data_IF_657662789877
#
_entry.id   IF_657662789877
#
_cell.length_a   1.000
_cell.length_b   1.000
_cell.length_c   1.000
_cell.angle_alpha   90.00
_cell.angle_beta   90.00
_cell.angle_gamma   90.00
#
_symmetry.space_group_name_H-M   'P 1'
#
loop_
_entity.id
_entity.type
_entity.pdbx_description
1 polymer ?
#
# COMPACT_ATOMS: atom_id res chain seq x y z
N UNK A 1 3.92 10.00 22.92
CA UNK A 1 4.75 9.29 22.83
C UNK A 1 6.48 10.31 22.40
N UNK A 2 7.35 9.84 22.62
CA UNK A 2 8.65 10.40 22.44
C UNK A 2 9.28 10.68 21.06
N UNK A 3 8.74 9.52 20.59
CA UNK A 3 9.04 9.63 19.06
C UNK A 3 7.47 10.08 17.81
N UNK A 4 7.00 10.63 18.54
CA UNK A 4 5.97 11.61 17.85
C UNK A 4 6.38 12.29 16.72
N UNK A 5 5.54 12.05 15.67
CA UNK A 5 6.06 13.30 14.59
C UNK A 5 5.79 14.80 14.54
N UNK A 6 7.01 15.49 14.53
CA UNK A 6 7.05 16.83 14.81
C UNK A 6 6.38 17.81 13.44
N UNK A 7 5.67 16.96 12.73
CA UNK A 7 4.80 17.23 11.18
C UNK A 7 3.63 16.92 11.93
N UNK A 8 2.54 18.30 11.60
CA UNK A 8 1.08 17.85 11.38
C UNK A 8 0.78 17.14 10.11
N UNK A 9 -0.07 15.92 10.89
CA UNK A 9 -0.53 14.81 9.92
C UNK A 9 0.09 14.10 9.00
N UNK A 10 1.55 13.99 9.35
CA UNK A 10 2.27 12.74 8.64
C UNK A 10 3.21 12.04 10.00
N UNK A 11 3.35 10.90 9.55
CA UNK A 11 4.05 10.09 10.66
C UNK A 11 4.69 8.61 9.77
N UNK A 12 5.40 8.41 10.85
CA UNK A 12 6.18 6.59 9.75
C UNK A 12 5.18 6.22 11.09
N UNK A 13 4.00 5.42 10.43
CA UNK A 13 3.27 4.27 10.34
C UNK A 13 3.62 3.11 10.34
N UNK A 14 4.42 2.88 9.21
CA UNK A 14 4.54 1.11 8.69
C UNK A 14 5.93 0.66 9.15
N UNK A 15 6.78 1.77 9.80
CA UNK A 15 8.27 1.76 10.60
C UNK A 15 9.11 1.53 9.19
N UNK A 16 8.92 2.57 8.29
CA UNK A 16 9.90 2.67 6.93
C UNK A 16 11.17 3.25 7.52
N UNK A 17 11.32 4.14 8.37
CA UNK A 17 11.86 4.82 9.23
C UNK A 17 13.62 3.86 9.99
N UNK A 18 12.85 2.74 10.35
CA UNK A 18 13.77 1.66 11.20
C UNK A 18 14.23 0.91 9.44
N UNK A 19 13.42 0.58 8.29
CA UNK A 19 14.05 0.25 7.37
C UNK A 19 15.13 0.67 6.59
N UNK A 20 14.98 1.82 6.67
CA UNK A 20 16.21 3.31 6.08
C UNK A 20 17.51 3.31 6.86
N UNK A 21 17.19 3.20 8.59
CA UNK A 21 17.59 3.09 9.22
C UNK A 21 18.89 1.63 9.47
N UNK A 22 18.45 0.51 9.11
CA UNK A 22 18.51 -1.01 8.81
C UNK A 22 19.52 -0.58 7.80
N UNK A 23 19.19 -0.09 6.68
CA UNK A 23 19.83 -0.39 5.58
C UNK A 23 21.36 0.49 5.54
N UNK A 24 20.97 1.69 6.04
CA UNK A 24 22.05 2.63 6.38
C UNK A 24 23.12 2.30 7.31
N UNK A 25 22.83 1.52 8.06
CA UNK A 25 23.55 0.44 9.01
C UNK A 25 24.04 -1.01 8.40
N UNK A 26 23.51 -1.04 7.68
CA UNK A 26 24.18 -2.55 6.72
C UNK A 26 25.14 -2.18 5.73
N UNK A 27 25.18 -0.35 4.78
CA UNK A 27 25.56 0.31 4.53
C UNK A 27 27.32 -0.02 5.12
N UNK A 28 27.10 0.75 6.32
CA UNK A 28 28.06 1.41 7.27
C UNK A 28 28.82 -0.26 7.35
N UNK A 29 28.56 -1.31 7.71
CA UNK A 29 29.21 -2.31 7.90
C UNK A 29 29.64 -3.00 6.61
N UNK A 30 29.02 -2.92 5.29
CA UNK A 30 30.01 -3.55 4.66
C UNK A 30 30.60 -2.82 3.80
N UNK A 31 30.72 -1.34 3.88
CA UNK A 31 31.74 -0.39 3.63
C UNK A 31 33.04 -0.94 4.35
N UNK A 32 32.76 -1.01 5.75
CA UNK A 32 33.88 -1.27 6.76
C UNK A 32 34.81 -2.59 6.30
N UNK A 33 34.03 -3.97 5.65
CA UNK A 33 34.92 -5.00 5.61
C UNK A 33 34.67 -5.22 4.11
N UNK A 34 34.78 -4.10 2.76
CA UNK A 34 34.46 -4.05 1.70
C UNK A 34 35.59 -5.03 1.23
N UNK A 35 36.81 -5.52 1.76
CA UNK A 35 37.99 -5.73 1.41
C UNK A 35 37.16 -7.62 1.57
N UNK A 36 36.31 -7.80 2.05
CA UNK A 36 35.38 -9.20 2.31
C UNK A 36 34.59 -9.19 1.35
N UNK A 37 33.94 -8.51 0.50
CA UNK A 37 32.80 -8.40 -0.36
C UNK A 37 33.05 -8.46 -1.76
N UNK A 38 32.96 -9.62 -1.76
CA UNK A 38 32.98 -10.34 -3.22
C UNK A 38 31.80 -10.36 -4.36
N UNK A 39 32.01 -9.37 -5.19
CA UNK A 39 31.18 -8.33 -5.66
C UNK A 39 30.52 -7.04 -5.13
N UNK A 40 29.21 -6.73 -6.22
CA UNK A 40 29.07 -5.36 -6.09
C UNK A 40 27.67 -5.44 -5.27
N UNK A 41 27.64 -4.21 -4.05
CA UNK A 41 25.72 -4.33 -3.29
C UNK A 41 25.76 -2.75 -4.03
N UNK A 42 23.99 -2.06 -4.43
CA UNK A 42 23.52 -1.68 -4.88
C UNK A 42 22.52 -1.16 -3.60
N UNK A 43 23.03 -0.61 -3.00
CA UNK A 43 22.02 0.36 -2.05
C UNK A 43 20.93 1.50 -2.22
N UNK A 44 19.72 0.90 -2.25
CA UNK A 44 18.28 1.54 -2.75
C UNK A 44 17.27 2.12 -1.47
N UNK A 45 17.46 3.68 -1.35
CA UNK A 45 16.37 3.93 -0.07
C UNK A 45 15.47 4.44 -1.43
N UNK A 46 14.35 3.54 -1.26
CA UNK A 46 13.35 3.72 -1.99
C UNK A 46 12.47 5.25 -1.15
N UNK A 47 12.32 6.19 -2.01
CA UNK A 47 10.67 7.05 -1.42
C UNK A 47 9.53 6.72 -1.63
N UNK A 48 8.35 6.96 -1.03
CA UNK A 48 7.18 7.28 -1.61
C UNK A 48 6.50 5.66 -1.61
N UNK A 49 6.57 4.47 -0.68
CA UNK A 49 6.48 3.46 -0.90
C UNK A 49 4.58 3.41 -1.15
N UNK A 50 4.33 4.16 0.18
CA UNK A 50 3.03 4.33 0.64
C UNK A 50 1.80 4.61 -0.28
N UNK A 51 2.19 5.08 -1.74
CA UNK A 51 1.16 5.73 -2.63
C UNK A 51 1.43 4.85 -3.99
N UNK A 52 0.24 4.80 -5.24
CA UNK A 52 0.47 3.81 -5.76
C UNK A 52 0.85 5.45 -7.14
N UNK A 53 2.05 4.87 -8.08
CA UNK A 53 2.19 3.98 -8.42
C UNK A 53 3.63 3.38 -7.31
N UNK A 54 4.20 4.15 -6.54
CA UNK A 54 5.30 3.95 -5.71
C UNK A 54 6.49 4.02 -6.37
N UNK A 55 7.63 4.70 -4.98
CA UNK A 55 9.09 5.37 -5.56
C UNK A 55 9.97 4.01 -6.55
N UNK A 56 9.53 3.04 -6.17
CA UNK A 56 10.07 1.61 -6.99
C UNK A 56 10.00 1.82 -8.50
N UNK A 57 8.67 2.27 -8.93
CA UNK A 57 8.60 2.44 -10.20
C UNK A 57 9.63 2.63 -10.99
N UNK A 58 9.81 4.39 -10.18
CA UNK A 58 10.50 5.41 -11.07
C UNK A 58 11.72 5.48 -10.99
N UNK A 59 12.19 4.69 -9.51
CA UNK A 59 13.61 4.10 -9.28
C UNK A 59 13.78 2.93 -10.57
N UNK A 60 12.84 2.39 -10.77
CA UNK A 60 13.00 1.32 -12.16
C UNK A 60 13.00 1.81 -12.98
N UNK A 61 12.51 2.92 -13.69
CA UNK A 61 12.35 3.88 -14.94
C UNK A 61 13.73 4.90 -14.75
N UNK A 62 13.96 4.94 -14.12
CA UNK A 62 15.38 5.94 -13.89
C UNK A 62 16.60 4.83 -14.45
N UNK A 63 16.56 3.32 -14.24
CA UNK A 63 17.44 2.75 -14.35
C UNK A 63 18.47 1.85 -12.73
N UNK A 64 17.69 2.06 -12.23
CA UNK A 64 18.16 1.42 -10.86
C UNK A 64 18.62 -0.37 -10.64
N UNK A 65 18.01 -0.81 -11.53
CA UNK A 65 18.56 -1.99 -11.79
C UNK A 65 19.40 -2.47 -13.20
N UNK A 66 19.64 -0.87 -13.83
CA UNK A 66 20.64 -1.54 -15.62
C UNK A 66 21.91 -1.51 -15.07
N UNK A 67 22.31 -1.81 -15.60
CA UNK A 67 23.69 -2.25 -15.76
C UNK A 67 23.99 -0.22 -16.07
N UNK A 68 25.35 0.08 -15.54
CA UNK A 68 25.80 1.58 -15.13
C UNK A 68 26.97 1.65 -15.28
N UNK A 69 27.48 1.90 -16.45
CA UNK A 69 29.32 2.14 -16.40
C UNK A 69 29.47 0.35 -16.40
N UNK A 70 30.59 0.90 -15.36
CA UNK A 70 31.75 -0.69 -14.99
C UNK A 70 30.67 -1.72 -13.59
N UNK A 71 29.40 -1.13 -13.90
CA UNK A 71 28.56 -1.83 -12.47
C UNK A 71 27.80 -2.46 -13.14
N UNK A 72 27.65 -4.00 -13.11
CA UNK A 72 26.93 -4.53 -13.99
C UNK A 72 25.39 -4.58 -13.29
N UNK A 73 24.18 -5.10 -14.21
CA UNK A 73 22.82 -5.31 -13.45
C UNK A 73 22.83 -6.15 -12.30
N UNK A 74 22.47 -5.48 -11.32
CA UNK A 74 22.11 -6.68 -9.97
C UNK A 74 21.18 -8.01 -10.76
N UNK A 75 21.83 -9.11 -10.00
CA UNK A 75 21.62 -10.22 -9.97
C UNK A 75 20.16 -10.28 -8.98
N UNK A 76 20.43 -10.25 -8.09
CA UNK A 76 19.06 -10.35 -6.90
C UNK A 76 19.12 -9.41 -6.19
N UNK A 77 18.20 -9.27 -5.66
CA UNK A 77 17.64 -7.87 -4.79
C UNK A 77 17.09 -8.34 -3.03
N UNK A 78 17.29 -7.85 -2.53
CA UNK A 78 17.12 -8.00 -0.93
C UNK A 78 15.94 -6.73 -0.17
N UNK A 79 15.18 -7.50 0.08
CA UNK A 79 14.12 -6.31 0.75
C UNK A 79 13.74 -7.44 2.35
N UNK A 80 13.53 -6.16 3.19
CA UNK A 80 12.83 -6.52 4.48
C UNK A 80 11.89 -5.66 4.69
N UNK A 81 10.93 -6.19 5.50
CA UNK A 81 10.05 -5.12 6.33
C UNK A 81 9.95 -5.79 8.20
N UNK A 82 9.73 -4.81 8.89
CA UNK A 82 9.15 -4.67 10.10
C UNK A 82 8.05 -5.36 10.62
N UNK A 83 8.09 -6.54 11.18
CA UNK A 83 6.72 -7.62 11.58
C UNK A 83 6.42 -7.20 12.97
N UNK A 84 5.58 -6.38 13.51
CA UNK A 84 5.36 -6.29 14.82
C UNK A 84 4.69 -7.45 15.68
N UNK A 85 4.24 -8.30 14.93
CA UNK A 85 4.00 -10.00 15.63
C UNK A 85 5.02 -10.65 15.80
N UNK A 86 6.50 -10.65 15.32
CA UNK A 86 7.71 -11.27 15.33
C UNK A 86 8.49 -10.71 16.91
N UNK A 87 8.98 -11.24 17.66
CA UNK A 87 9.56 -11.25 18.44
C UNK A 87 10.87 -10.42 17.85
N UNK A 88 11.23 -9.55 19.01
CA UNK A 88 12.87 -8.65 18.21
C UNK A 88 13.91 -9.69 18.21
N UNK A 89 14.84 -9.85 17.66
CA UNK A 89 15.88 -10.60 16.99
C UNK A 89 14.94 -11.41 16.34
N UNK A 90 13.44 -11.66 15.95
CA UNK A 90 13.71 -13.02 14.56
C UNK A 90 13.42 -12.27 13.62
N UNK A 91 13.75 -13.30 12.87
CA UNK A 91 13.51 -13.30 11.21
C UNK A 91 13.02 -14.34 10.77
N UNK A 92 11.99 -13.74 10.01
CA UNK A 92 10.77 -14.62 9.32
C UNK A 92 11.57 -14.86 7.97
N UNK A 93 11.43 -15.79 7.16
CA UNK A 93 11.70 -16.26 6.38
C UNK A 93 10.60 -17.74 5.37
N UNK A 94 10.64 -17.39 4.04
CA UNK A 94 9.56 -18.65 3.91
C UNK A 94 10.30 -18.52 2.14
N UNK A 95 10.11 -19.90 1.53
CA UNK A 95 10.44 -19.99 0.07
C UNK A 95 9.41 -19.81 -0.56
N UNK A 96 9.05 -19.55 -2.01
CA UNK A 96 8.11 -18.98 -2.99
C UNK A 96 7.03 -17.29 -2.75
N UNK A 97 6.10 -17.44 -2.98
CA UNK A 97 5.23 -16.08 -2.42
C UNK A 97 5.59 -16.00 -1.06
N UNK A 98 5.73 -14.52 -0.99
CA UNK A 98 6.01 -14.32 0.49
C UNK A 98 5.03 -12.84 0.63
N UNK A 99 5.06 -11.58 -0.44
CA UNK A 99 4.13 -10.99 -0.21
C UNK A 99 2.92 -11.21 -1.23
N UNK A 100 1.99 -10.42 -1.18
CA UNK A 100 0.90 -9.87 -2.02
C UNK A 100 0.51 -8.88 -2.74
N UNK A 101 0.57 -8.89 -4.05
CA UNK A 101 -0.27 -7.72 -4.63
C UNK A 101 -1.10 -6.54 -4.32
N UNK A 102 -0.82 -5.28 -4.22
CA UNK A 102 -1.63 -4.77 -3.84
C UNK A 102 -2.44 -3.75 -5.23
N UNK A 103 -3.76 -3.44 -4.89
CA UNK A 103 -4.53 -2.54 -5.34
C UNK A 103 -5.20 -1.75 -5.37
N UNK A 104 -5.70 -0.28 -5.86
CA UNK A 104 -6.74 0.45 -5.17
C UNK A 104 -7.65 0.45 -6.50
N UNK A 105 -9.03 0.37 -5.90
CA UNK A 105 -9.49 0.83 -6.88
C UNK A 105 -10.68 2.02 -6.47
N UNK A 106 -10.95 3.24 -7.02
CA UNK A 106 -11.62 3.98 -7.08
C UNK A 106 -13.29 4.16 -7.95
N UNK A 107 -14.32 3.80 -7.17
CA UNK A 107 -16.17 3.49 -7.67
C UNK A 107 -16.56 4.88 -7.12
N UNK A 108 -16.68 5.36 -8.25
CA UNK A 108 -17.95 6.64 -8.24
C UNK A 108 -19.35 6.06 -8.75
N UNK A 109 -20.10 6.13 -7.47
CA UNK A 109 -21.68 5.52 -7.43
C UNK A 109 -22.44 6.92 -8.09
N UNK A 110 -22.76 7.42 -9.59
CA UNK A 110 -24.16 8.51 -10.03
C UNK A 110 -24.91 8.00 -9.84
N UNK A 111 -26.10 8.43 -9.32
CA UNK A 111 -27.49 8.49 -9.20
C UNK A 111 -28.13 9.83 -9.78
N UNK A 112 -29.48 9.60 -9.26
CA UNK A 112 -30.56 10.60 -9.71
C UNK A 112 -31.04 11.31 -8.60
N UNK A 113 -31.02 12.87 -8.42
CA UNK A 113 -31.10 13.59 -7.28
C UNK A 113 -32.84 13.37 -7.11
N UNK A 114 -33.38 13.75 -6.24
CA UNK A 114 -34.71 13.85 -5.82
C UNK A 114 -35.10 14.24 -4.43
N UNK A 115 -36.45 14.43 -3.88
CA UNK A 115 -37.01 14.73 -2.52
C UNK A 115 -37.24 13.43 -2.12
N UNK A 116 -36.78 13.31 -0.77
CA UNK A 116 -36.58 12.40 0.16
C UNK A 116 -37.64 11.49 0.52
N UNK A 117 -38.85 12.17 0.71
CA UNK A 117 -39.87 11.67 0.53
C UNK A 117 -40.74 10.78 -0.78
N UNK A 118 -39.67 11.06 -1.77
CA UNK A 118 -40.23 9.97 -3.65
C UNK A 118 -39.01 9.34 -3.77
N UNK A 119 -38.57 8.71 -2.84
CA UNK A 119 -37.17 7.61 -3.31
C UNK A 119 -37.49 6.69 -4.70
N UNK A 120 -39.05 7.26 -4.80
CA UNK A 120 -39.32 5.80 -6.26
C UNK A 120 -39.28 6.82 -7.62
N UNK A 121 -38.80 8.43 -7.37
CA UNK A 121 -38.65 9.30 -8.46
C UNK A 121 -37.17 9.73 -8.77
N UNK A 122 -36.69 9.07 -7.95
CA UNK A 122 -35.10 9.24 -7.52
C UNK A 122 -34.23 7.72 -7.47
N UNK A 123 -32.56 7.83 -8.34
CA UNK A 123 -31.79 6.72 -8.08
C UNK A 123 -30.95 7.34 -6.76
N UNK A 124 -31.32 6.64 -5.23
CA UNK A 124 -30.15 7.04 -4.35
C UNK A 124 -28.76 6.32 -4.76
N UNK A 125 -27.70 7.12 -5.42
CA UNK A 125 -26.45 6.60 -4.84
C UNK A 125 -26.24 5.99 -3.47
N UNK A 126 -26.45 6.74 -2.34
CA UNK A 126 -26.08 6.38 -1.05
C UNK A 126 -26.48 5.09 -0.35
N UNK A 127 -28.17 4.74 -1.00
CA UNK A 127 -28.49 3.13 -0.85
C UNK A 127 -27.58 1.89 -1.87
N UNK A 128 -26.98 2.94 -3.05
CA UNK A 128 -26.29 1.75 -4.51
C UNK A 128 -24.92 1.68 -3.66
N UNK A 129 -24.45 2.61 -3.16
CA UNK A 129 -23.31 2.03 -2.83
C UNK A 129 -22.93 1.16 -1.49
N UNK A 130 -23.98 1.31 -0.38
CA UNK A 130 -24.48 0.58 0.38
C UNK A 130 -24.43 -1.00 -0.22
N UNK A 131 -25.35 -1.78 -0.70
CA UNK A 131 -25.21 -2.90 -1.39
C UNK A 131 -24.06 -3.38 -2.02
N UNK A 132 -23.31 -2.15 -2.86
CA UNK A 132 -21.60 -2.54 -3.64
C UNK A 132 -20.85 -2.67 -2.29
N UNK A 133 -20.84 -1.89 -1.12
CA UNK A 133 -20.04 -2.27 0.17
C UNK A 133 -20.52 -3.60 0.92
N UNK A 134 -21.55 -4.12 0.88
CA UNK A 134 -21.87 -5.48 0.91
C UNK A 134 -21.62 -6.59 0.69
N UNK A 135 -22.13 -5.94 -0.62
CA UNK A 135 -21.45 -7.25 -1.90
C UNK A 135 -20.17 -7.51 -2.15
N UNK A 136 -19.41 -6.36 -2.04
CA UNK A 136 -17.51 -6.41 -2.62
C UNK A 136 -17.37 -7.60 -1.09
N UNK A 137 -17.59 -7.08 -0.04
CA UNK A 137 -17.43 -8.03 1.39
C UNK A 137 -17.61 -9.63 0.92
N UNK A 138 -18.52 -10.22 0.30
CA UNK A 138 -18.56 -11.46 -0.14
C UNK A 138 -17.49 -11.77 -1.36
N UNK A 139 -17.17 -11.20 -1.74
CA UNK A 139 -15.80 -11.88 -2.41
C UNK A 139 -14.84 -12.80 -2.37
N UNK A 140 -14.48 -12.35 -1.14
CA UNK A 140 -13.31 -13.19 -0.50
C UNK A 140 -13.82 -14.28 0.48
N UNK A 141 -15.33 -14.47 1.09
CA UNK A 141 -15.72 -15.51 1.23
C UNK A 141 -16.16 -16.51 -0.17
N UNK A 142 -16.68 -16.12 -1.21
CA UNK A 142 -17.28 -16.73 -2.00
C UNK A 142 -16.41 -17.11 -3.65
N UNK A 143 -15.50 -16.13 -3.77
CA UNK A 143 -15.09 -16.03 -5.02
C UNK A 143 -13.62 -16.44 -5.03
N UNK A 144 -13.04 -16.07 -3.55
CA UNK A 144 -11.45 -16.48 -3.55
C UNK A 144 -11.49 -18.05 -3.51
N UNK A 145 -10.41 -18.62 -3.62
CA UNK A 145 -9.88 -19.67 -3.75
C UNK A 145 -9.69 -20.22 -2.06
N UNK A 146 -9.90 -21.25 -1.16
CA UNK A 146 -9.86 -21.44 0.23
C UNK A 146 -7.85 -21.60 -0.08
N UNK A 147 -7.54 -20.96 1.17
CA UNK A 147 -6.17 -21.00 1.07
C UNK A 147 -5.25 -20.29 0.56
N UNK A 148 -5.58 -19.42 -0.69
CA UNK A 148 -5.07 -18.14 -0.84
C UNK A 148 -5.43 -17.11 -0.16
N UNK A 149 -4.62 -16.58 0.66
CA UNK A 149 -4.25 -15.28 1.11
C UNK A 149 -5.09 -14.21 0.48
N UNK A 150 -6.14 -13.68 0.60
CA UNK A 150 -6.94 -12.62 -0.15
C UNK A 150 -7.45 -11.54 0.78
N UNK A 151 -7.56 -10.09 0.31
CA UNK A 151 -8.01 -9.05 1.58
C UNK A 151 -8.56 -8.20 0.64
N UNK A 152 -10.06 -7.51 1.32
CA UNK A 152 -10.71 -6.55 0.45
C UNK A 152 -10.99 -5.88 1.56
N UNK A 153 -10.72 -4.35 1.60
CA UNK A 153 -11.11 -3.20 2.14
C UNK A 153 -11.81 -2.01 2.16
N UNK A 154 -12.38 -1.69 2.60
CA UNK A 154 -13.02 -0.28 1.63
C UNK A 154 -12.30 0.53 2.59
N UNK A 155 -11.68 1.42 2.59
CA UNK A 155 -10.75 1.91 3.22
C UNK A 155 -11.51 3.69 3.46
N UNK A 156 -12.64 3.97 2.41
CA UNK A 156 -13.12 5.15 2.68
C UNK A 156 -14.60 5.21 1.84
N UNK A 157 -15.44 5.98 2.37
CA UNK A 157 -16.81 5.85 1.45
C UNK A 157 -17.48 7.39 2.07
N UNK A 158 -17.75 8.22 0.94
CA UNK A 158 -17.99 9.50 1.39
C UNK A 158 -19.43 9.52 0.30
N UNK A 159 -20.34 10.00 1.21
CA UNK A 159 -21.55 9.98 0.38
C UNK A 159 -21.63 11.86 1.00
N UNK A 160 -21.46 12.82 0.02
CA UNK A 160 -21.58 14.17 0.54
C UNK A 160 -22.74 14.66 -0.96
N UNK A 161 -22.80 16.06 -0.39
CA UNK A 161 -24.00 16.32 -1.68
C UNK A 161 -25.56 16.50 -1.16
N UNK A 162 -26.16 15.51 -0.07
CA UNK A 162 -26.87 15.70 0.02
C UNK A 162 -27.69 16.00 1.40
N UNK A 163 -28.74 16.76 1.82
CA UNK A 163 -29.19 17.15 3.00
C UNK A 163 -30.51 16.28 3.60
N UNK A 164 -30.65 16.64 4.90
CA UNK A 164 -31.82 15.58 5.58
C UNK A 164 -33.12 15.35 4.23
N UNK A 165 -34.08 16.03 3.85
CA UNK A 165 -34.53 15.86 2.44
C UNK A 165 -34.64 15.63 1.45
N UNK A 166 -32.99 15.75 1.13
CA UNK A 166 -32.38 15.12 -0.48
C UNK A 166 -32.23 14.31 -0.46
N UNK A 167 -32.31 13.28 -1.52
CA UNK A 167 -31.53 12.20 -2.38
C UNK A 167 -30.20 13.00 -3.03
N UNK A 168 -28.98 12.78 -2.54
CA UNK A 168 -27.79 13.10 -3.21
C UNK A 168 -27.49 12.52 -4.99
N UNK A 169 -26.12 12.84 -5.48
CA UNK A 169 -26.19 12.58 -6.86
C UNK A 169 -25.00 12.08 -7.26
N UNK A 170 -24.29 11.35 -6.06
CA UNK A 170 -23.11 10.76 -6.06
C UNK A 170 -22.61 10.35 -5.23
N UNK A 171 -21.79 9.38 -5.10
CA UNK A 171 -21.16 9.02 -3.44
C UNK A 171 -19.46 8.26 -3.86
N UNK A 172 -18.67 8.39 -3.48
CA UNK A 172 -17.09 7.72 -3.83
C UNK A 172 -16.52 7.32 -2.56
#
# INVERSE_FOLDING_TARGET
LDCASEHDGVMHACGHDLHTSSLLGTAMILARHRDEVHGQVRFCFQPHEERIPGGAKFMIDEGVLDETGDTPAPEAAFGQHVKPSLPPGTLGIRAGGFMASADEVFVTVEGEGGHAANPHEAVDPTYVASEIVGGLQSLISRRCPPGVPSVLTIGRLVADGATSGQIGRAVQ
#
